data_IF_271285692342
#
_entry.id   IF_271285692342
#
_cell.length_a   1.000
_cell.length_b   1.000
_cell.length_c   1.000
_cell.angle_alpha   90.00
_cell.angle_beta   90.00
_cell.angle_gamma   90.00
#
_symmetry.space_group_name_H-M   'P 1'
#
loop_
_entity.id
_entity.type
_entity.pdbx_description
1 polymer ?
#
# COMPACT_ATOMS: atom_id res chain seq x y z
N UNK A 1 3.02 -14.71 3.09
CA UNK A 1 1.96 -13.85 3.98
C UNK A 1 1.45 -14.57 4.73
N UNK A 2 1.56 -14.09 5.81
CA UNK A 2 0.84 -14.63 7.58
C UNK A 2 0.00 -14.21 8.35
N UNK A 3 -0.56 -15.10 9.20
CA UNK A 3 -1.24 -14.77 10.44
C UNK A 3 -3.05 -14.08 9.58
N UNK A 4 -4.04 -14.15 10.63
CA UNK A 4 -5.57 -13.99 10.36
C UNK A 4 -5.47 -13.05 9.17
N UNK A 5 -4.90 -12.15 9.04
CA UNK A 5 -5.48 -11.11 8.15
C UNK A 5 -3.91 -11.40 7.19
N UNK A 6 -3.27 -12.27 6.89
CA UNK A 6 -2.10 -12.14 5.99
C UNK A 6 -3.00 -12.49 4.34
N UNK A 7 -1.79 -11.62 3.85
CA UNK A 7 -2.53 -11.89 2.13
C UNK A 7 -2.61 -10.68 1.59
N UNK A 8 -3.37 -10.62 0.14
CA UNK A 8 -3.66 -9.01 0.03
C UNK A 8 -5.40 -9.24 0.47
N UNK A 9 -5.14 -7.96 0.87
CA UNK A 9 -6.46 -7.75 1.55
C UNK A 9 -7.12 -6.22 1.54
N UNK A 10 -8.20 -5.99 1.33
CA UNK A 10 -8.94 -4.59 1.29
C UNK A 10 -8.70 -3.89 -0.21
N UNK A 11 -7.88 -4.27 -1.08
CA UNK A 11 -7.88 -3.71 -2.44
C UNK A 11 -7.34 -4.14 -3.25
N UNK A 12 -7.48 -4.33 -4.61
CA UNK A 12 -6.27 -4.55 -5.73
C UNK A 12 -6.82 -3.36 -6.60
N UNK A 13 -5.35 -3.38 -7.41
CA UNK A 13 -5.58 -2.84 -9.02
C UNK A 13 -5.05 -3.29 -9.91
N UNK A 14 -5.38 -3.26 -10.96
CA UNK A 14 -4.99 -3.63 -12.29
C UNK A 14 -5.01 -2.90 -13.26
N UNK A 15 -3.70 -3.26 -14.26
CA UNK A 15 -3.37 -2.15 -15.51
C UNK A 15 -3.68 -3.30 -16.53
N UNK A 16 -4.42 -4.32 -16.68
CA UNK A 16 -4.98 -5.51 -17.39
C UNK A 16 -4.05 -6.35 -17.81
N UNK A 17 -2.49 -5.87 -18.19
CA UNK A 17 -1.63 -7.10 -17.55
C UNK A 17 -1.53 -7.56 -16.21
N UNK A 18 -1.19 -6.76 -15.33
CA UNK A 18 -0.76 -7.33 -14.11
C UNK A 18 -2.01 -7.24 -12.91
N UNK A 19 -2.18 -7.50 -11.79
CA UNK A 19 -2.97 -7.52 -10.79
C UNK A 19 -1.76 -6.94 -9.34
N UNK A 20 -2.21 -5.52 -8.79
CA UNK A 20 -1.57 -5.33 -8.10
C UNK A 20 -2.01 -5.60 -6.52
N UNK A 21 -1.43 -5.57 -5.65
CA UNK A 21 -2.27 -5.75 -4.14
C UNK A 21 -0.57 -5.33 -3.40
N UNK A 22 -1.33 -5.39 -1.78
CA UNK A 22 -0.55 -4.89 -0.30
C UNK A 22 -0.24 -6.73 -0.81
N UNK A 23 0.83 -6.54 0.61
CA UNK A 23 1.49 -8.27 1.08
C UNK A 23 0.94 -7.81 2.76
N UNK A 24 0.37 -8.31 3.45
CA UNK A 24 -0.27 -8.66 4.36
C UNK A 24 0.67 -9.77 5.50
N UNK A 25 1.49 -9.38 6.64
CA UNK A 25 2.11 -10.33 7.64
C UNK A 25 2.10 -10.18 8.44
N UNK A 26 0.78 -10.24 9.34
CA UNK A 26 0.78 -9.90 10.71
C UNK A 26 1.29 -10.69 11.61
N UNK A 27 1.41 -11.69 11.44
CA UNK A 27 2.67 -12.97 12.71
C UNK A 27 4.15 -12.28 12.24
N UNK A 28 4.25 -11.88 11.31
CA UNK A 28 5.77 -11.09 10.64
C UNK A 28 6.84 -12.78 10.36
N UNK A 29 6.04 -13.29 9.54
CA UNK A 29 7.03 -14.60 9.19
C UNK A 29 7.80 -14.12 8.20
N UNK A 30 9.00 -14.50 7.75
CA UNK A 30 10.27 -14.85 6.64
C UNK A 30 9.70 -15.10 6.06
N UNK A 31 9.27 -14.39 4.39
CA UNK A 31 9.41 -14.97 3.42
C UNK A 31 9.90 -14.68 2.00
N UNK A 32 10.22 -14.67 1.12
CA UNK A 32 11.37 -14.56 0.40
C UNK A 32 10.15 -13.42 -0.70
N UNK A 33 11.14 -12.67 -1.01
CA UNK A 33 10.55 -11.37 -2.26
C UNK A 33 10.89 -11.69 -3.67
N UNK A 34 10.37 -11.77 -4.49
CA UNK A 34 10.55 -12.30 -6.21
C UNK A 34 10.54 -10.92 -6.75
N UNK A 35 11.47 -11.03 -7.87
CA UNK A 35 12.26 -12.16 -7.95
C UNK A 35 13.92 -11.81 -7.56
N UNK A 36 14.24 -10.67 -6.33
CA UNK A 36 15.06 -10.15 -5.55
C UNK A 36 15.54 -11.48 -4.67
N UNK A 37 14.93 -12.43 -4.15
CA UNK A 37 15.42 -13.42 -3.41
C UNK A 37 15.51 -12.73 -1.80
N UNK A 38 15.72 -11.76 -1.91
CA UNK A 38 15.51 -10.96 -0.29
C UNK A 38 14.21 -11.55 0.66
N UNK A 39 14.65 -11.60 1.92
CA UNK A 39 14.35 -12.02 2.72
C UNK A 39 13.91 -10.95 3.83
N UNK A 40 12.31 -10.97 3.87
CA UNK A 40 11.57 -10.17 4.74
C UNK A 40 10.57 -10.63 5.85
N UNK A 41 10.43 -9.52 6.69
CA UNK A 41 9.00 -10.62 7.54
C UNK A 41 8.08 -9.18 7.62
N UNK A 42 8.44 -8.24 6.72
CA UNK A 42 7.60 -6.82 6.83
C UNK A 42 6.72 -7.36 5.64
N UNK A 43 5.05 -6.57 5.93
CA UNK A 43 4.83 -6.07 4.71
C UNK A 43 4.70 -5.83 3.39
N UNK A 44 4.34 -6.04 2.42
CA UNK A 44 4.46 -5.06 1.02
C UNK A 44 3.71 -4.95 0.43
N UNK A 45 4.38 -5.00 -1.43
CA UNK A 45 3.13 -5.09 -2.16
C UNK A 45 3.98 -6.01 -3.53
N UNK A 46 3.47 -6.54 -4.40
CA UNK A 46 3.36 -7.34 -5.21
C UNK A 46 2.75 -7.09 -6.42
N UNK A 47 3.19 -7.17 -8.14
CA UNK A 47 2.65 -7.20 -8.56
C UNK A 47 2.46 -8.48 -9.63
N UNK A 48 1.81 -9.50 -10.31
CA UNK A 48 1.42 -10.36 -10.77
C UNK A 48 1.11 -10.60 -11.99
N UNK A 49 1.28 -11.64 -12.87
CA UNK A 49 0.43 -11.66 -14.35
C UNK A 49 -1.17 -11.67 -13.79
N UNK A 50 -2.25 -11.10 -14.52
CA UNK A 50 -3.24 -11.35 -14.30
C UNK A 50 -3.59 -12.24 -15.28
N UNK A 51 -3.38 -13.12 -15.41
CA UNK A 51 -3.58 -14.30 -16.41
C UNK A 51 -3.29 -15.23 -15.89
N UNK A 52 -2.21 -15.89 -15.47
CA UNK A 52 -1.27 -17.09 -14.41
C UNK A 52 -0.95 -16.24 -13.18
N UNK A 53 -1.06 -15.20 -12.92
CA UNK A 53 -0.81 -15.17 -11.34
C UNK A 53 0.77 -15.16 -10.82
N UNK A 54 1.45 -15.27 -12.32
CA UNK A 54 2.84 -15.22 -11.84
C UNK A 54 3.43 -14.16 -10.84
N UNK A 55 4.14 -13.56 -9.93
CA UNK A 55 4.34 -12.62 -9.57
C UNK A 55 5.76 -11.97 -10.72
N UNK A 56 5.28 -10.66 -11.30
CA UNK A 56 6.95 -9.99 -12.00
C UNK A 56 7.63 -9.24 -10.83
N UNK A 57 7.33 -8.90 -9.83
CA UNK A 57 7.67 -8.27 -8.77
C UNK A 57 7.14 -7.96 -6.76
N UNK A 58 7.99 -8.27 -6.11
CA UNK A 58 7.57 -7.40 -4.92
C UNK A 58 8.27 -6.97 -4.73
N UNK A 59 8.06 -6.26 -3.40
CA UNK A 59 8.95 -5.45 -2.65
C UNK A 59 8.49 -5.34 -1.02
N UNK A 60 9.58 -5.07 0.03
CA UNK A 60 8.91 -5.17 1.17
C UNK A 60 8.78 -3.26 1.39
N UNK A 61 7.74 -3.54 2.33
CA UNK A 61 7.25 -1.91 2.81
C UNK A 61 8.98 -1.22 3.34
N UNK A 62 9.15 -0.16 2.81
CA UNK A 62 10.65 0.45 3.07
C UNK A 62 10.43 1.15 4.79
N UNK A 63 9.04 1.33 5.21
CA UNK A 63 8.76 1.66 6.86
C UNK A 63 8.47 0.50 7.16
N UNK A 64 9.09 -0.63 7.49
CA UNK A 64 9.34 -1.86 8.22
C UNK A 64 8.34 -2.01 9.14
N UNK A 65 6.67 -2.22 8.13
CA UNK A 65 5.61 -2.29 8.97
C UNK A 65 5.26 -3.98 8.69
N UNK A 66 4.46 -5.01 9.36
CA UNK A 66 4.16 -6.43 8.87
C UNK A 66 2.50 -5.58 8.16
N UNK A 67 1.80 -5.01 8.65
CA UNK A 67 0.31 -4.46 8.38
C UNK A 67 0.37 -3.40 7.14
N UNK A 68 -0.12 -3.64 6.45
CA UNK A 68 -0.25 -3.41 5.13
C UNK A 68 -1.70 -3.01 4.62
N UNK A 69 -2.60 -2.70 5.34
CA UNK A 69 -4.02 -2.79 4.89
C UNK A 69 -4.79 -1.82 4.24
N UNK A 70 -4.54 -1.01 3.66
CA UNK A 70 -4.77 0.27 2.38
C UNK A 70 -4.67 -0.89 0.88
N UNK A 71 -6.00 -0.51 0.21
CA UNK A 71 -5.91 -0.53 -0.84
C UNK A 71 -4.81 0.31 -2.05
N UNK A 72 -4.44 -0.75 -2.98
CA UNK A 72 -3.87 0.65 -4.33
C UNK A 72 -4.58 0.46 -5.05
N UNK A 73 -4.02 1.64 -6.09
CA UNK A 73 -4.19 2.13 -6.96
C UNK A 73 -2.98 2.50 -8.06
N UNK A 74 -3.97 2.39 -9.55
CA UNK A 74 -2.85 2.77 -10.28
C UNK A 74 -3.07 3.25 -11.70
N UNK A 75 -2.23 4.20 -11.96
CA UNK A 75 -1.86 4.78 -12.92
C UNK A 75 -1.48 5.47 -14.22
N UNK A 76 -1.06 5.66 -15.36
CA UNK A 76 0.07 5.60 -15.82
C UNK A 76 1.23 5.11 -15.58
N UNK A 77 1.58 4.02 -15.45
CA UNK A 77 2.73 2.58 -15.55
C UNK A 77 2.89 3.38 -14.01
N UNK A 78 2.27 4.24 -13.23
CA UNK A 78 2.65 3.93 -11.53
C UNK A 78 1.19 3.25 -10.59
N UNK A 79 1.69 2.81 -9.89
CA UNK A 79 1.07 2.51 -8.63
C UNK A 79 1.50 3.13 -7.55
N UNK A 80 0.08 3.55 -6.50
CA UNK A 80 0.48 4.65 -5.86
C UNK A 80 -0.23 3.54 -4.68
N UNK A 81 0.45 3.70 -3.16
CA UNK A 81 0.47 3.30 -2.28
C UNK A 81 0.48 3.75 -0.78
N UNK A 82 -0.33 3.30 0.05
CA UNK A 82 -0.28 4.54 1.19
C UNK A 82 0.68 3.24 2.29
N UNK A 83 1.27 3.89 3.63
CA UNK A 83 1.81 2.75 4.72
C UNK A 83 1.44 3.52 5.89
N UNK A 84 0.20 2.41 6.40
CA UNK A 84 -0.17 2.96 7.77
C UNK A 84 0.52 2.92 9.25
N UNK A 85 2.20 2.93 8.83
CA UNK A 85 2.55 3.85 10.09
C UNK A 85 2.52 5.27 10.45
N UNK A 86 3.20 5.13 11.81
CA UNK A 86 2.78 6.96 12.46
C UNK A 86 2.77 8.04 11.45
N UNK A 87 4.13 7.56 11.07
CA UNK A 87 4.76 8.59 9.86
C UNK A 87 4.16 8.88 8.89
N UNK A 88 3.14 8.00 8.50
CA UNK A 88 2.25 7.96 6.85
C UNK A 88 2.99 8.39 5.68
N UNK A 89 3.32 6.73 5.14
CA UNK A 89 4.34 7.07 3.83
C UNK A 89 3.13 6.96 2.61
N UNK A 90 3.52 8.02 1.49
CA UNK A 90 2.70 7.61 0.35
C UNK A 90 3.95 7.32 -0.43
N UNK A 91 3.74 6.18 -1.34
CA UNK A 91 4.81 5.42 -2.77
C UNK A 91 4.23 5.60 -3.74
N UNK A 92 4.73 6.22 -4.73
CA UNK A 92 4.87 6.04 -5.96
C UNK A 92 5.41 4.88 -6.46
N UNK A 93 5.59 3.66 -6.84
CA UNK A 93 5.75 2.45 -7.81
C UNK A 93 5.79 2.20 -9.02
N UNK A 94 6.72 2.22 -9.20
CA UNK A 94 6.89 1.82 -10.75
C UNK A 94 6.51 0.58 -11.32
N UNK A 95 5.08 0.41 -11.99
CA UNK A 95 4.44 -0.89 -12.30
C UNK A 95 4.94 -1.96 -13.16
N UNK A 96 6.35 -1.84 -13.85
CA UNK A 96 7.05 -2.22 -14.74
C UNK A 96 7.92 -3.54 -13.67
N UNK A 97 8.71 -2.44 -12.21
CA UNK A 97 9.86 -3.53 -11.62
C UNK A 97 9.67 -2.93 -10.24
N UNK A 98 8.84 -2.51 -9.45
CA UNK A 98 8.56 -2.39 -7.99
C UNK A 98 9.52 -1.19 -7.82
N UNK A 99 10.43 -0.49 -8.48
CA UNK A 99 11.32 0.39 -7.77
C UNK A 99 10.41 2.10 -7.23
N UNK A 100 11.11 2.35 -6.42
CA UNK A 100 10.41 3.49 -5.90
C UNK A 100 10.59 4.84 -6.94
N UNK A 101 9.74 5.78 -7.43
CA UNK A 101 9.71 6.39 -7.82
C UNK A 101 9.88 7.76 -7.09
N UNK A 102 9.09 7.99 -6.31
CA UNK A 102 9.39 9.19 -5.32
C UNK A 102 8.27 8.44 -3.65
N UNK A 103 8.77 9.04 -2.87
CA UNK A 103 8.10 8.68 -1.41
C UNK A 103 7.69 10.18 -0.54
N UNK A 104 6.61 10.44 -0.17
CA UNK A 104 6.06 11.44 0.59
C UNK A 104 5.85 11.06 1.88
N UNK A 105 6.22 11.84 3.05
CA UNK A 105 5.97 11.61 4.19
C UNK A 105 5.11 12.79 4.47
N UNK A 106 3.27 12.25 5.46
CA UNK A 106 2.25 12.83 5.40
C UNK A 106 1.95 13.06 6.92
N UNK A 107 2.67 13.17 7.85
CA UNK A 107 2.97 12.66 9.07
C UNK A 107 1.97 11.76 10.15
N UNK A 108 1.33 10.84 9.37
CA UNK A 108 0.08 10.17 10.01
C UNK A 108 -0.39 8.86 9.25
N UNK A 109 -0.42 7.73 9.72
CA UNK A 109 -1.06 6.67 9.40
C UNK A 109 -2.05 6.70 8.42
N UNK A 110 -1.98 6.19 6.86
CA UNK A 110 -3.08 6.04 6.05
C UNK A 110 -3.33 4.60 6.00
N UNK A 111 -5.05 3.97 6.47
CA UNK A 111 -5.18 2.68 6.18
C UNK A 111 -6.42 3.18 4.62
N UNK A 112 -6.47 4.20 4.20
CA UNK A 112 -7.25 4.10 3.34
C UNK A 112 -6.37 3.98 1.46
N UNK A 113 -7.32 3.94 1.04
CA UNK A 113 -6.69 3.89 -0.42
C UNK A 113 -6.35 5.68 -1.24
N UNK A 114 -5.70 5.40 -2.54
CA UNK A 114 -5.61 6.55 -3.08
C UNK A 114 -6.50 7.24 -4.14
N UNK A 115 -7.14 7.97 -4.61
CA UNK A 115 -7.97 8.25 -5.44
C UNK A 115 -6.96 9.04 -6.67
N UNK A 116 -7.58 8.70 -7.81
CA UNK A 116 -6.76 9.22 -8.77
C UNK A 116 -7.86 9.87 -10.24
N UNK A 117 -7.27 11.38 -9.83
CA UNK A 117 -8.33 12.40 -11.15
C UNK A 117 -7.86 13.10 -11.28
N UNK A 118 -7.76 13.94 -12.79
CA UNK A 118 -6.93 14.99 -13.70
C UNK A 118 -5.30 15.00 -13.19
N UNK A 119 -4.67 13.78 -13.49
CA UNK A 119 -3.26 14.31 -13.13
C UNK A 119 -2.85 14.37 -11.91
N UNK A 120 -3.77 14.30 -10.94
CA UNK A 120 -3.70 14.04 -9.36
C UNK A 120 -4.03 13.10 -8.93
N UNK A 121 -3.13 12.83 -7.93
CA UNK A 121 -3.78 12.27 -6.61
C UNK A 121 -3.96 12.59 -5.27
N UNK A 122 -5.19 11.87 -4.62
CA UNK A 122 -5.82 12.11 -3.53
C UNK A 122 -5.89 11.19 -2.36
N UNK A 123 -5.45 11.77 -1.10
CA UNK A 123 -5.04 11.15 -0.01
C UNK A 123 -5.87 11.56 1.08
N UNK A 124 -6.55 10.99 1.78
CA UNK A 124 -7.33 11.46 3.00
C UNK A 124 -6.66 10.74 4.04
N UNK A 125 -6.51 11.44 5.06
CA UNK A 125 -5.95 11.62 6.77
C UNK A 125 -6.82 11.62 7.60
N UNK A 126 -7.56 10.62 8.35
CA UNK A 126 -8.60 11.17 9.21
C UNK A 126 -8.46 9.52 9.89
N UNK A 127 -7.98 9.71 11.35
CA UNK A 127 -8.30 8.44 11.98
C UNK A 127 -9.92 8.38 12.89
N UNK A 128 -10.58 7.25 11.87
CA UNK A 128 -11.62 7.25 13.22
C UNK A 128 -11.47 5.30 13.01
N UNK A 129 -10.68 4.94 13.94
CA UNK A 129 -11.03 3.23 13.94
C UNK A 129 -12.32 2.94 13.65
N UNK A 130 -12.28 1.70 12.98
CA UNK A 130 -13.53 1.25 12.30
C UNK A 130 -14.45 0.27 13.66
N UNK A 131 -13.89 0.02 14.43
CA UNK A 131 -14.41 -0.08 16.11
C UNK A 131 -14.50 1.07 17.23
N UNK A 132 -13.94 2.19 16.78
CA UNK A 132 -14.51 3.31 17.46
C UNK A 132 -15.75 3.59 18.37
N UNK A 133 -16.16 3.91 19.65
CA UNK A 133 -17.28 3.95 19.91
C UNK A 133 -18.10 5.37 19.29
N UNK A 134 -19.42 5.63 18.88
CA UNK A 134 -20.03 6.53 18.33
C UNK A 134 -19.34 8.19 19.19
N UNK A 135 -19.11 8.28 20.09
CA UNK A 135 -18.54 9.09 20.54
C UNK A 135 -16.97 9.31 20.93
N UNK A 136 -16.23 9.01 20.13
CA UNK A 136 -15.00 8.74 19.36
C UNK A 136 -14.73 10.25 18.26
N UNK A 137 -13.82 11.35 19.21
CA UNK A 137 -13.21 12.39 18.55
C UNK A 137 -12.25 11.54 18.06
N UNK A 138 -11.71 12.29 16.21
CA UNK A 138 -10.70 11.83 15.86
C UNK A 138 -9.34 12.49 16.34
N UNK A 139 -8.77 11.60 16.43
CA UNK A 139 -7.23 12.38 17.14
C UNK A 139 -6.46 13.05 15.90
N UNK A 140 -6.25 14.59 15.75
CA UNK A 140 -5.68 14.80 14.75
C UNK A 140 -6.90 15.61 13.55
N UNK A 141 -6.06 16.28 12.82
CA UNK A 141 -6.59 17.23 11.98
C UNK A 141 -6.80 15.98 10.99
N UNK A 142 -8.39 16.09 10.16
CA UNK A 142 -8.63 15.61 8.79
C UNK A 142 -8.31 16.95 8.05
N UNK A 143 -7.39 15.92 6.94
CA UNK A 143 -6.74 16.81 5.79
C UNK A 143 -6.96 15.84 4.24
N UNK A 144 -6.95 16.47 3.65
CA UNK A 144 -6.94 15.83 2.07
C UNK A 144 -5.32 16.53 1.68
N UNK A 145 -4.80 15.56 1.35
CA UNK A 145 -3.82 15.77 0.55
C UNK A 145 -4.18 15.59 -1.63
N UNK A 146 -3.06 16.05 -1.67
CA UNK A 146 -3.54 16.29 -3.57
C UNK A 146 -1.88 16.46 -3.80
N UNK A 147 -1.50 15.59 -4.30
CA UNK A 147 -0.25 15.32 -5.48
C UNK A 147 -0.68 15.97 -7.01
N UNK A 148 -0.07 16.29 -7.48
CA UNK A 148 -0.98 16.54 -8.89
C UNK A 148 0.46 16.89 -9.73
N UNK A 149 0.51 16.40 -11.14
CA UNK A 149 1.94 17.15 -11.77
C UNK A 149 1.62 17.68 -12.57
#
# INVERSE_FOLDING_TARGET
>A
PSGLGGGGTWGAATDEKNVYTNIVNTYGKNFTLVPSNNITNNGGWVAMDARGGKIQWSISNPSNTTIISGPVSVANGVLFVASPTKDGTIYAINTENGKILWSYEIGIGVYAGVSISDGCIYVGQGLSPITAPANYKPIGDISLFAFCV
#
